data_IF_733428305774
#
_entry.id   IF_733428305774
#
_cell.length_a   1.000
_cell.length_b   1.000
_cell.length_c   1.000
_cell.angle_alpha   90.00
_cell.angle_beta   90.00
_cell.angle_gamma   90.00
#
_symmetry.space_group_name_H-M   'P 1'
#
loop_
_entity.id
_entity.type
_entity.pdbx_description
1 polymer ?
#
# COMPACT_ATOMS: atom_id res chain seq x y z
N UNK A 1 19.87 9.20 8.20
CA UNK A 1 19.05 8.93 7.14
C UNK A 1 17.88 9.61 7.60
N UNK A 2 17.13 10.29 6.60
CA UNK A 2 15.27 10.38 7.00
C UNK A 2 14.96 8.75 6.29
N UNK A 3 14.57 8.23 7.35
CA UNK A 3 13.52 6.59 6.92
C UNK A 3 12.89 6.71 6.33
N UNK A 4 12.68 6.51 5.06
CA UNK A 4 11.13 6.62 4.27
C UNK A 4 10.60 5.12 3.84
N UNK A 5 9.28 5.03 3.66
CA UNK A 5 8.73 3.89 3.82
C UNK A 5 7.80 3.51 2.87
N UNK A 6 7.66 2.17 2.23
CA UNK A 6 6.72 1.79 1.34
C UNK A 6 5.86 0.99 1.73
N UNK A 7 4.45 1.22 2.35
CA UNK A 7 3.55 0.29 2.99
C UNK A 7 2.76 -0.27 1.55
N UNK A 8 2.04 -1.35 2.44
CA UNK A 8 1.88 -2.27 1.34
C UNK A 8 0.26 -2.12 2.14
N UNK A 9 -0.59 -3.09 1.73
CA UNK A 9 -2.21 -2.45 1.70
C UNK A 9 -2.10 -3.51 3.13
N UNK A 10 -1.60 -4.51 3.52
CA UNK A 10 -1.94 -4.97 4.69
C UNK A 10 -1.46 -4.44 5.79
N UNK A 11 0.05 -3.13 6.01
CA UNK A 11 0.29 -2.66 6.72
C UNK A 11 -0.38 -0.93 6.49
N UNK A 12 -0.66 -0.44 5.71
CA UNK A 12 -1.63 0.81 5.47
C UNK A 12 -3.13 0.42 6.00
N UNK A 13 -3.89 -0.76 6.02
CA UNK A 13 -4.79 -0.05 6.06
C UNK A 13 -5.37 -0.45 7.80
N UNK A 14 -4.48 -1.28 8.05
CA UNK A 14 -4.52 -0.92 10.44
C UNK A 14 -4.27 0.67 10.63
N UNK A 15 -3.07 1.17 9.87
CA UNK A 15 -2.63 2.59 10.12
C UNK A 15 -3.80 3.28 10.19
N UNK A 16 -4.63 3.24 9.33
CA UNK A 16 -5.58 4.22 9.51
C UNK A 16 -6.55 4.62 10.76
N UNK A 17 -6.58 3.74 11.46
CA UNK A 17 -6.81 3.93 12.97
C UNK A 17 -5.75 4.94 13.80
N UNK A 18 -4.80 4.90 13.67
CA UNK A 18 -3.50 5.80 13.79
C UNK A 18 -3.15 6.95 13.22
N UNK A 19 -3.43 7.55 12.29
CA UNK A 19 -3.55 8.27 11.46
C UNK A 19 -2.66 9.48 12.05
N UNK A 20 -3.33 10.24 13.56
CA UNK A 20 -2.65 10.65 13.82
C UNK A 20 -1.45 11.02 14.74
N UNK A 21 -0.60 9.42 14.73
CA UNK A 21 0.30 8.94 15.44
C UNK A 21 1.65 9.18 14.46
N UNK A 22 1.32 9.22 13.19
CA UNK A 22 2.52 8.81 12.04
C UNK A 22 2.32 10.45 10.92
N UNK A 23 4.08 10.33 10.81
CA UNK A 23 4.23 11.37 9.87
C UNK A 23 3.89 10.85 8.30
N UNK A 24 2.89 10.82 8.14
CA UNK A 24 2.42 10.93 6.90
C UNK A 24 3.87 11.56 5.78
N UNK A 25 4.12 12.25 5.86
CA UNK A 25 5.36 12.64 4.93
C UNK A 25 6.41 11.90 4.27
N UNK A 26 6.58 10.87 5.33
CA UNK A 26 7.70 9.87 5.20
C UNK A 26 7.13 8.14 4.24
N UNK A 27 5.78 8.62 4.32
CA UNK A 27 5.23 7.43 3.63
C UNK A 27 5.21 7.54 2.17
N UNK A 28 5.39 6.18 1.64
CA UNK A 28 4.36 6.08 -0.03
C UNK A 28 3.86 4.54 0.12
N UNK A 29 3.22 4.64 -0.95
CA UNK A 29 2.42 3.82 -1.71
C UNK A 29 2.42 3.60 -3.25
N UNK A 30 2.09 2.65 -3.73
CA UNK A 30 1.70 2.61 -5.14
C UNK A 30 0.19 2.39 -5.28
N UNK A 31 0.09 2.21 -7.12
CA UNK A 31 -1.43 2.14 -7.25
C UNK A 31 -2.14 0.90 -7.13
N UNK A 32 -1.55 0.29 -7.30
CA UNK A 32 -1.85 -1.48 -6.27
C UNK A 32 -2.34 -1.52 -5.10
N UNK A 33 -2.06 -0.03 -4.04
CA UNK A 33 -2.18 -0.20 -2.97
C UNK A 33 -3.79 0.05 -2.75
N UNK A 34 -4.57 1.05 -3.83
CA UNK A 34 -5.34 1.99 -4.10
C UNK A 34 -6.64 0.20 -3.96
N UNK A 35 -6.68 -0.39 -4.94
CA UNK A 35 -7.30 -1.33 -4.87
C UNK A 35 -6.91 -2.56 -3.97
N UNK A 36 -5.76 -2.96 -3.44
CA UNK A 36 -5.65 -3.69 -2.11
C UNK A 36 -6.66 -3.46 -1.10
N UNK A 37 -6.43 -2.33 -0.77
CA UNK A 37 -7.24 -1.54 0.34
C UNK A 37 -9.01 -1.43 0.16
N UNK A 38 -8.93 -0.97 -0.71
CA UNK A 38 -10.54 -0.91 -1.29
C UNK A 38 -11.37 -2.12 -1.27
N UNK A 39 -10.80 -3.65 -1.69
CA UNK A 39 -11.31 -5.14 -2.05
C UNK A 39 -11.09 -5.41 -0.58
N UNK A 40 -9.78 -4.99 0.34
CA UNK A 40 -10.62 -5.40 2.19
C UNK A 40 -11.50 -4.55 2.99
N UNK A 41 -11.97 -3.55 2.74
CA UNK A 41 -12.87 -2.59 2.86
C UNK A 41 -14.40 -3.28 2.72
N UNK A 42 -14.43 -3.61 1.00
CA UNK A 42 -15.53 -4.80 0.90
C UNK A 42 -15.59 -5.97 1.12
N UNK A 43 -14.52 -6.29 1.56
CA UNK A 43 -14.70 -8.38 2.62
C UNK A 43 -15.36 -7.68 3.52
N UNK A 44 -14.19 -6.73 4.34
CA UNK A 44 -14.99 -6.53 6.04
C UNK A 44 -16.02 -5.76 6.29
N UNK A 45 -16.41 -5.43 4.96
CA UNK A 45 -18.50 -4.83 5.30
C UNK A 45 -19.41 -6.52 5.31
N UNK A 46 -19.01 -7.23 4.71
CA UNK A 46 -20.03 -7.97 4.68
C UNK A 46 -19.29 -9.27 6.22
N UNK A 47 -18.80 -8.78 6.58
CA UNK A 47 -17.94 -9.42 8.40
C UNK A 47 -18.22 -8.92 9.22
N UNK A 48 -18.58 -7.29 9.09
CA UNK A 48 -18.42 -6.60 10.30
C UNK A 48 -19.49 -5.42 10.10
N UNK A 49 -20.38 -5.49 9.06
CA UNK A 49 -21.21 -4.24 9.41
C UNK A 49 -21.31 -2.96 9.09
N UNK A 50 -19.79 -2.62 8.76
CA UNK A 50 -19.45 -1.12 8.90
C UNK A 50 -20.23 -0.17 7.80
N UNK A 51 -20.00 0.63 7.38
CA UNK A 51 -20.62 1.39 6.25
C UNK A 51 -19.10 1.40 5.23
N UNK A 52 -19.22 0.85 4.30
CA UNK A 52 -18.03 0.42 3.51
C UNK A 52 -17.92 1.81 2.60
N UNK A 53 -18.89 2.67 2.20
CA UNK A 53 -18.74 3.71 1.62
C UNK A 53 -18.30 4.89 2.37
N UNK A 54 -18.38 5.22 3.61
CA UNK A 54 -17.83 6.09 4.29
C UNK A 54 -16.36 5.55 4.90
N UNK A 55 -15.99 4.31 5.11
CA UNK A 55 -14.72 4.09 5.24
C UNK A 55 -13.76 4.36 3.96
N UNK A 56 -14.17 4.14 2.85
CA UNK A 56 -13.69 4.15 1.36
C UNK A 56 -13.42 6.18 1.26
N UNK A 57 -14.18 7.23 1.54
CA UNK A 57 -13.97 8.26 1.96
C UNK A 57 -13.05 8.95 2.41
N UNK A 58 -12.74 8.12 4.23
CA UNK A 58 -11.89 7.74 4.69
C UNK A 58 -10.65 8.17 4.15
N UNK A 59 -10.41 6.63 3.41
CA UNK A 59 -9.17 6.18 2.96
C UNK A 59 -9.10 6.82 1.77
N UNK A 60 -9.62 7.43 1.14
CA UNK A 60 -9.19 8.31 0.13
C UNK A 60 -8.57 9.57 0.51
N UNK A 61 -9.12 10.41 1.75
CA UNK A 61 -9.06 11.38 2.08
C UNK A 61 -7.41 11.06 2.48
N UNK A 62 -7.30 10.05 3.53
CA UNK A 62 -5.91 9.31 3.54
C UNK A 62 -4.58 9.46 2.57
N UNK A 63 -4.98 8.61 1.72
CA UNK A 63 -4.38 8.60 0.81
C UNK A 63 -3.96 9.63 -0.34
N UNK A 64 -4.70 10.62 -0.04
CA UNK A 64 -4.56 12.20 -0.66
C UNK A 64 -3.46 12.87 0.21
N UNK A 65 -2.54 12.66 1.27
CA UNK A 65 -1.58 12.97 2.08
C UNK A 65 -0.49 12.28 1.81
N UNK A 66 -0.45 11.03 1.15
CA UNK A 66 0.76 9.91 0.94
C UNK A 66 1.27 10.23 -0.26
N UNK A 67 3.09 9.61 -0.66
CA UNK A 67 3.43 10.37 -1.86
C UNK A 67 2.89 8.76 -1.99
N UNK A 68 2.26 9.16 -3.72
CA UNK A 68 2.22 8.04 -4.80
C UNK A 68 3.43 7.98 -5.71
N UNK A 69 3.96 6.67 -5.53
CA UNK A 69 5.15 6.15 -6.86
C UNK A 69 4.01 5.96 -8.26
N UNK A 70 5.24 5.95 -8.93
CA UNK A 70 4.30 5.18 -10.73
C UNK A 70 4.77 3.86 -10.35
N UNK A 71 3.53 3.38 -11.52
CA UNK A 71 4.07 1.66 -11.97
C UNK A 71 5.34 1.53 -12.30
N UNK A 72 6.20 0.27 -11.69
CA UNK A 72 7.20 -0.02 -12.17
C UNK A 72 7.08 -0.32 -13.18
N UNK A 73 8.16 -1.11 -14.32
CA UNK A 73 7.77 -1.88 -15.47
C UNK A 73 7.44 -3.17 -15.54
N UNK A 74 6.77 -3.64 -16.06
CA UNK A 74 6.14 -4.89 -15.97
C UNK A 74 7.12 -6.27 -15.88
N UNK A 75 8.03 -6.34 -16.50
CA UNK A 75 8.96 -7.08 -17.34
C UNK A 75 10.25 -7.55 -16.19
N UNK A 76 10.23 -5.82 -14.86
CA UNK A 76 11.03 -5.71 -13.76
C UNK A 76 10.52 -6.98 -12.33
N UNK A 77 9.03 -6.38 -12.59
CA UNK A 77 8.02 -7.03 -11.73
C UNK A 77 7.99 -8.52 -11.50
N UNK A 78 8.36 -9.17 -13.14
CA UNK A 78 8.36 -10.40 -13.15
C UNK A 78 9.65 -11.25 -13.11
N UNK A 79 11.05 -10.47 -13.37
CA UNK A 79 11.60 -10.83 -13.06
C UNK A 79 11.87 -11.43 -11.60
N UNK A 80 11.55 -10.43 -10.38
CA UNK A 80 11.64 -10.31 -9.21
C UNK A 80 10.39 -11.51 -8.60
N UNK A 81 9.69 -12.00 -9.56
CA UNK A 81 8.46 -12.84 -9.30
C UNK A 81 8.82 -14.15 -9.47
N UNK A 82 9.79 -14.25 -10.77
CA UNK A 82 10.56 -15.84 -10.93
C UNK A 82 11.71 -15.90 -10.10
N UNK A 83 12.45 -14.49 -9.42
CA UNK A 83 13.67 -15.01 -9.04
C UNK A 83 13.60 -15.26 -7.02
N UNK A 84 11.86 -14.13 -6.44
CA UNK A 84 11.71 -14.36 -5.14
C UNK A 84 10.77 -15.44 -4.83
N UNK A 85 10.14 -16.13 -5.78
CA UNK A 85 9.23 -16.81 -6.04
C UNK A 85 7.72 -16.06 -5.23
N UNK A 86 7.71 -14.96 -5.46
CA UNK A 86 6.84 -14.04 -5.02
C UNK A 86 5.16 -14.00 -6.01
N UNK A 87 3.92 -13.61 -5.57
CA UNK A 87 2.83 -13.01 -6.27
C UNK A 87 3.17 -11.81 -6.94
N UNK A 88 3.14 -12.21 -8.16
CA UNK A 88 3.10 -10.53 -9.07
C UNK A 88 2.51 -9.59 -7.92
N UNK A 89 2.06 -9.28 -7.24
CA UNK A 89 1.66 -8.22 -6.68
C UNK A 89 2.61 -7.83 -5.65
N UNK A 90 3.11 -8.68 -4.71
CA UNK A 90 3.52 -8.49 -3.75
C UNK A 90 5.45 -8.56 -4.30
N UNK A 91 5.65 -9.20 -5.12
CA UNK A 91 6.88 -8.74 -5.76
C UNK A 91 6.90 -7.52 -6.56
N UNK A 92 5.49 -6.56 -6.91
CA UNK A 92 5.93 -4.99 -7.42
C UNK A 92 6.01 -4.32 -6.06
N UNK A 93 6.14 -4.51 -4.72
CA UNK A 93 6.00 -3.82 -3.65
C UNK A 93 7.20 -3.86 -3.20
N UNK A 94 8.28 -5.21 -3.15
CA UNK A 94 9.33 -5.74 -3.52
C UNK A 94 10.68 -4.48 -4.20
N UNK A 95 10.21 -4.94 -5.68
CA UNK A 95 10.66 -3.90 -6.48
C UNK A 95 10.71 -2.37 -6.23
N UNK A 96 9.43 -2.38 -6.22
CA UNK A 96 9.50 -0.57 -5.92
C UNK A 96 9.85 -0.14 -4.36
N UNK A 97 10.31 -0.62 -3.65
CA UNK A 97 10.79 -0.45 -2.48
C UNK A 97 12.73 -0.81 -2.24
N UNK A 98 12.91 -1.40 -3.40
CA UNK A 98 14.38 -1.79 -3.29
C UNK A 98 14.93 -0.78 -4.61
N UNK A 99 13.78 -0.36 -5.48
CA UNK A 99 14.45 0.99 -6.63
C UNK A 99 14.73 1.92 -6.40
N UNK A 100 13.57 2.55 -5.46
CA UNK A 100 13.27 3.88 -4.61
C UNK A 100 14.16 4.31 -3.42
N UNK A 101 15.02 2.60 -2.71
CA UNK A 101 15.70 2.74 -1.58
C UNK A 101 14.84 2.97 -0.32
N UNK A 102 13.55 2.46 -0.47
CA UNK A 102 12.47 2.86 0.96
C UNK A 102 13.07 1.74 1.63
N UNK A 103 11.91 1.50 2.89
CA UNK A 103 11.92 0.13 3.81
C UNK A 103 10.62 0.04 3.74
N UNK A 104 10.02 -1.19 2.69
CA UNK A 104 9.39 -1.86 2.54
C UNK A 104 8.33 -2.59 3.96
N UNK A 105 7.55 -2.19 4.66
CA UNK A 105 6.47 -1.97 5.63
C UNK A 105 5.17 -3.16 5.17
N UNK A 106 5.03 -4.19 5.47
CA UNK A 106 4.31 -5.40 4.95
C UNK A 106 3.12 -6.03 6.29
#
# INVERSE_FOLDING_TARGET
MRDEFLLDASALYPILSYIDKIDVTKIYVIPLTFYKVGNAIWKEYYLKNKDPITLCALFQKFMSKLKLLDNPPAEEIMRVTSEKELTFYDATYVYSAESYGLFLVS
#
